data_IF_261838494490
#
_entry.id   IF_261838494490
#
_cell.length_a   1.000
_cell.length_b   1.000
_cell.length_c   1.000
_cell.angle_alpha   90.00
_cell.angle_beta   90.00
_cell.angle_gamma   90.00
#
_symmetry.space_group_name_H-M   'P 1'
#
loop_
_entity.id
_entity.type
_entity.pdbx_description
1 polymer ?
#
# COMPACT_ATOMS: atom_id res chain seq x y z
N UNK A 1 -18.19 3.23 -20.47
CA UNK A 1 -17.74 2.75 -19.66
C UNK A 1 -15.84 2.77 -19.40
N UNK A 2 -15.34 3.41 -18.29
CA UNK A 2 -14.39 3.90 -18.20
C UNK A 2 -13.50 2.42 -17.78
N UNK A 3 -12.31 2.04 -19.08
CA UNK A 3 -11.31 1.62 -19.27
C UNK A 3 -10.95 1.10 -17.56
N UNK A 4 -11.17 0.23 -16.63
CA UNK A 4 -10.27 0.30 -15.43
C UNK A 4 -9.03 0.13 -16.05
N UNK A 5 -8.25 0.90 -16.10
CA UNK A 5 -6.70 0.98 -15.89
C UNK A 5 -6.34 -0.09 -15.13
N UNK A 6 -6.01 -1.49 -15.56
CA UNK A 6 -5.30 -2.33 -15.19
C UNK A 6 -3.68 -2.15 -15.00
N UNK A 7 -3.73 -2.35 -13.53
CA UNK A 7 -2.66 -2.35 -13.00
C UNK A 7 -1.41 -3.14 -14.09
N UNK A 8 -0.75 -2.85 -15.39
CA UNK A 8 0.21 -3.02 -16.25
C UNK A 8 1.49 -2.49 -16.15
N UNK A 9 1.76 -1.66 -15.65
CA UNK A 9 2.98 -1.00 -15.49
C UNK A 9 3.64 -1.88 -14.24
N UNK A 10 4.53 -1.59 -14.67
CA UNK A 10 5.91 -2.18 -13.40
C UNK A 10 5.52 -0.89 -12.30
N UNK A 11 5.16 -1.37 -11.15
CA UNK A 11 4.86 0.14 -9.94
C UNK A 11 6.40 0.54 -9.54
N UNK A 12 6.58 2.47 -10.67
CA UNK A 12 8.13 2.45 -10.09
C UNK A 12 7.70 3.19 -8.74
N UNK A 13 6.51 3.37 -8.20
CA UNK A 13 6.11 4.06 -7.15
C UNK A 13 6.19 3.28 -5.87
N UNK A 14 7.00 1.88 -5.72
CA UNK A 14 7.54 1.53 -4.53
C UNK A 14 8.77 0.51 -4.82
N UNK A 15 9.88 1.92 -3.78
CA UNK A 15 10.55 1.63 -3.71
C UNK A 15 11.20 -0.11 -2.93
N UNK A 16 12.09 -0.72 -4.12
CA UNK A 16 12.14 -1.60 -3.50
C UNK A 16 14.01 -2.04 -2.74
N UNK A 17 15.04 -0.75 -2.84
CA UNK A 17 16.29 -1.16 -2.42
C UNK A 17 16.48 -1.33 -1.27
N UNK A 18 15.30 -1.40 -0.32
CA UNK A 18 15.79 -2.13 0.95
C UNK A 18 15.96 -3.67 1.06
N UNK A 19 15.57 -4.02 -0.27
CA UNK A 19 15.74 -5.73 -0.63
C UNK A 19 16.99 -6.07 -0.77
N UNK A 20 17.45 -6.19 0.51
CA UNK A 20 19.57 -6.39 0.41
C UNK A 20 19.48 -7.95 0.25
N UNK A 21 18.85 -8.77 0.29
CA UNK A 21 18.74 -10.33 0.44
C UNK A 21 17.96 -10.65 -0.23
N UNK A 22 17.72 -11.43 -1.49
CA UNK A 22 17.09 -12.31 -2.44
C UNK A 22 16.31 -13.47 -1.84
N UNK A 23 15.92 -13.75 -0.39
CA UNK A 23 15.42 -14.71 -0.40
C UNK A 23 14.37 -14.72 -0.43
N UNK A 24 13.54 -13.95 -1.16
CA UNK A 24 12.01 -13.60 -2.06
C UNK A 24 12.60 -12.90 -3.13
N UNK A 25 12.19 -13.40 -3.92
CA UNK A 25 12.16 -12.79 -5.33
C UNK A 25 11.63 -11.02 -5.27
N UNK A 26 12.02 -9.97 -6.21
CA UNK A 26 11.47 -9.04 -5.53
C UNK A 26 10.16 -8.52 -6.01
N UNK A 27 9.82 -9.41 -7.39
CA UNK A 27 8.26 -9.31 -7.31
C UNK A 27 6.88 -10.02 -6.87
N UNK A 28 7.92 -10.65 -5.80
CA UNK A 28 6.73 -11.56 -5.00
C UNK A 28 6.72 -10.65 -3.52
N UNK A 29 7.83 -9.90 -3.12
CA UNK A 29 7.81 -8.59 -2.50
C UNK A 29 6.79 -7.29 -2.84
N UNK A 30 7.12 -7.29 -3.95
CA UNK A 30 6.26 -6.05 -4.78
C UNK A 30 4.76 -6.38 -4.55
N UNK A 31 4.21 -7.77 -5.27
CA UNK A 31 2.85 -8.26 -4.79
C UNK A 31 2.23 -8.23 -3.57
N UNK A 32 3.21 -8.51 -2.47
CA UNK A 32 2.80 -8.70 -1.43
C UNK A 32 2.55 -7.13 -0.65
N UNK A 33 3.83 -6.19 -1.10
CA UNK A 33 2.90 -4.58 -1.18
C UNK A 33 1.73 -4.28 -1.65
N UNK A 34 1.26 -4.83 -2.56
CA UNK A 34 0.87 -4.08 -3.67
C UNK A 34 -0.67 -4.79 -2.99
N UNK A 35 -1.20 -6.22 -2.27
CA UNK A 35 -1.96 -7.16 -1.92
C UNK A 35 -2.33 -5.86 -0.77
N UNK A 36 -1.41 -6.00 0.17
CA UNK A 36 -2.20 -4.85 1.53
C UNK A 36 -2.37 -3.42 1.10
N UNK A 37 -1.52 -2.88 0.37
CA UNK A 37 -2.15 -1.26 -0.38
C UNK A 37 -3.76 -1.83 -0.79
N UNK A 38 -3.86 -2.37 -1.43
CA UNK A 38 -5.43 -2.74 -1.90
C UNK A 38 -6.64 -3.20 -0.88
N UNK A 39 -5.63 -3.10 0.79
CA UNK A 39 -6.91 -3.13 1.65
C UNK A 39 -6.81 -4.52 2.28
N UNK A 40 -6.35 -5.58 1.76
CA UNK A 40 -5.72 -6.87 2.52
C UNK A 40 -5.08 -6.74 3.78
N UNK A 41 -5.64 -7.24 4.83
CA UNK A 41 -4.93 -7.79 6.32
C UNK A 41 -3.49 -8.44 5.83
N UNK A 42 -2.29 -8.43 6.82
CA UNK A 42 -1.37 -9.45 6.78
C UNK A 42 -1.29 -10.46 6.17
N UNK A 43 -2.73 -11.05 7.30
CA UNK A 43 -2.92 -12.65 7.16
C UNK A 43 -3.69 -12.84 5.96
N UNK A 44 -4.35 -11.77 5.62
CA UNK A 44 -4.89 -12.15 3.76
C UNK A 44 -4.23 -12.44 2.82
N UNK A 45 -2.99 -11.62 2.74
CA UNK A 45 -1.88 -11.34 2.20
C UNK A 45 -0.99 -12.47 2.34
N UNK A 46 -0.65 -12.92 3.50
CA UNK A 46 -0.08 -14.41 4.23
C UNK A 46 -1.07 -15.41 3.09
N UNK A 47 -1.94 -15.53 3.00
CA UNK A 47 -2.74 -16.76 2.51
C UNK A 47 -2.72 -16.81 1.16
N UNK A 48 -2.93 -15.79 0.67
CA UNK A 48 -2.60 -15.46 -0.93
C UNK A 48 -1.08 -15.66 -1.42
N UNK A 49 -0.22 -14.74 -0.78
CA UNK A 49 1.42 -16.05 -1.00
C UNK A 49 1.67 -17.29 -0.79
N UNK A 50 0.87 -18.07 0.22
CA UNK A 50 0.49 -19.49 0.24
C UNK A 50 0.73 -19.87 -0.45
N UNK A 51 -1.01 -19.42 -0.94
CA UNK A 51 -1.36 -20.11 -2.02
C UNK A 51 -0.40 -20.20 -3.77
N UNK A 52 0.42 -19.50 -3.53
CA UNK A 52 1.24 -18.91 -4.91
C UNK A 52 2.79 -19.54 -4.59
N UNK A 53 2.49 -20.69 -3.82
CA UNK A 53 3.84 -20.99 -3.04
C UNK A 53 5.36 -20.78 -2.37
N UNK A 54 4.93 -19.50 -1.92
CA UNK A 54 5.88 -18.70 -1.05
C UNK A 54 5.39 -18.61 0.34
N UNK A 55 6.03 -19.02 0.95
CA UNK A 55 5.84 -19.29 2.44
C UNK A 55 6.39 -18.15 3.29
N UNK A 56 5.70 -17.56 3.66
CA UNK A 56 6.66 -16.52 4.70
C UNK A 56 5.74 -16.14 6.16
N UNK A 57 6.79 -15.63 6.83
CA UNK A 57 5.76 -15.62 8.20
C UNK A 57 4.95 -13.70 7.85
N UNK A 58 4.18 -13.96 8.98
CA UNK A 58 3.57 -12.66 8.60
C UNK A 58 4.58 -11.21 9.32
N UNK A 59 5.29 -11.12 9.98
CA UNK A 59 6.04 -10.44 10.12
C UNK A 59 7.24 -9.99 9.29
N UNK A 60 7.84 -10.47 8.26
CA UNK A 60 8.36 -10.68 6.69
C UNK A 60 7.31 -9.84 5.94
N UNK A 61 6.02 -10.06 6.05
CA UNK A 61 5.24 -9.22 5.18
C UNK A 61 4.94 -7.64 5.76
N UNK A 62 4.88 -7.82 6.64
CA UNK A 62 5.28 -6.73 7.52
C UNK A 62 6.19 -5.98 7.11
N UNK A 63 7.47 -6.06 7.47
CA UNK A 63 8.49 -5.64 6.79
C UNK A 63 8.67 -5.34 6.28
N UNK A 64 7.74 -5.59 4.89
CA UNK A 64 8.07 -5.49 3.71
C UNK A 64 7.11 -3.86 3.04
N UNK A 65 5.62 -4.13 3.76
CA UNK A 65 5.26 -2.81 3.90
C UNK A 65 5.75 -1.95 4.32
N UNK A 66 5.98 -1.64 5.61
CA UNK A 66 6.89 -0.84 6.54
C UNK A 66 8.09 -0.35 5.81
N UNK A 67 9.03 -1.19 5.18
CA UNK A 67 10.05 -0.98 4.44
C UNK A 67 10.36 -0.04 3.34
N UNK A 68 8.70 -0.25 2.44
CA UNK A 68 8.65 0.35 1.49
C UNK A 68 7.72 1.88 1.03
N UNK A 69 8.19 2.45 2.76
CA UNK A 69 7.58 3.55 3.19
C UNK A 69 6.63 4.59 2.27
N UNK A 70 5.09 3.70 2.31
CA UNK A 70 4.42 4.16 0.62
C UNK A 70 3.69 5.49 1.26
N UNK A 71 4.65 6.35 1.14
CA UNK A 71 3.78 7.33 1.58
C UNK A 71 2.66 8.23 0.05
N UNK A 72 1.85 8.70 0.59
CA UNK A 72 1.18 9.11 -0.64
C UNK A 72 2.09 10.84 -1.06
N UNK A 73 2.67 10.53 -2.35
CA UNK A 73 3.34 12.02 -2.84
C UNK A 73 1.92 12.37 -3.66
N UNK A 74 1.93 14.22 -2.82
CA UNK A 74 1.14 14.97 -3.77
C UNK A 74 1.61 15.77 -4.51
N UNK A 75 2.36 15.87 -5.55
CA UNK A 75 2.96 17.21 -6.29
C UNK A 75 2.03 17.73 -6.92
N UNK A 76 0.30 17.97 -6.42
CA UNK A 76 -0.40 18.73 -6.93
C UNK A 76 -0.14 19.80 -5.98
N UNK A 77 -0.90 21.18 -6.47
CA UNK A 77 -0.93 22.67 -5.76
C UNK A 77 -2.28 22.89 -6.39
N UNK A 78 -3.48 22.18 -5.99
CA UNK A 78 -4.87 22.59 -6.54
C UNK A 78 -5.36 23.67 -5.76
N UNK A 79 -6.20 24.42 -6.31
CA UNK A 79 -6.90 25.60 -5.99
C UNK A 79 -7.77 25.11 -5.36
N UNK A 80 -7.92 24.62 -4.37
CA UNK A 80 -9.30 24.47 -3.64
C UNK A 80 -9.09 22.83 -3.48
N UNK A 81 -8.96 22.17 -1.92
CA UNK A 81 -9.34 21.03 -1.53
C UNK A 81 -10.25 20.60 -0.58
N UNK A 82 -10.94 19.52 -0.72
CA UNK A 82 -11.63 19.14 -0.24
C UNK A 82 -11.09 18.37 1.18
N UNK A 83 -11.42 18.39 2.35
CA UNK A 83 -11.04 17.88 3.43
C UNK A 83 -11.91 17.24 4.04
N UNK A 84 -11.82 16.16 4.76
CA UNK A 84 -13.05 15.00 5.21
C UNK A 84 -11.82 14.86 6.79
N UNK A 85 -12.72 14.93 8.08
CA UNK A 85 -12.20 14.47 9.46
C UNK A 85 -12.97 13.36 9.43
N UNK A 86 -12.28 12.20 10.25
CA UNK A 86 -12.58 10.52 10.13
C UNK A 86 -12.25 10.36 11.57
N UNK A 87 -13.18 9.47 12.85
CA UNK A 87 -12.07 9.51 13.80
C UNK A 87 -12.11 7.86 13.71
N UNK A 88 -10.94 7.51 13.57
CA UNK A 88 -10.47 6.31 13.40
C UNK A 88 -10.17 5.24 15.45
N UNK A 89 -9.60 4.24 15.55
CA UNK A 89 -9.32 3.14 16.49
C UNK A 89 -8.31 2.93 15.79
N UNK A 90 -7.28 3.04 16.86
CA UNK A 90 -5.75 2.10 16.52
C UNK A 90 -5.78 1.86 17.86
N UNK A 91 -4.95 0.46 18.14
CA UNK A 91 -4.17 -0.20 19.56
C UNK A 91 -5.34 0.25 20.83
N UNK A 92 -6.61 0.74 20.53
CA UNK A 92 -7.06 0.69 21.54
C UNK A 92 -7.63 1.88 21.94
N UNK A 93 -6.81 3.08 20.56
CA UNK A 93 -6.63 4.54 20.85
C UNK A 93 -7.54 5.52 20.13
N UNK A 94 -8.45 6.49 20.34
CA UNK A 94 -8.62 7.19 19.00
C UNK A 94 -8.16 8.06 18.95
N UNK A 95 -8.15 8.38 17.32
CA UNK A 95 -7.18 9.36 16.52
C UNK A 95 -7.78 10.35 15.82
N UNK A 96 -7.91 11.03 15.35
CA UNK A 96 -8.49 11.91 14.51
C UNK A 96 -7.45 11.78 13.02
N UNK A 97 -8.39 11.08 12.27
CA UNK A 97 -7.40 11.07 10.78
C UNK A 97 -7.99 12.08 9.76
N UNK A 98 -7.62 13.05 9.24
CA UNK A 98 -7.48 14.37 8.03
C UNK A 98 -7.32 13.29 6.81
N UNK A 99 -8.15 13.95 5.94
CA UNK A 99 -7.56 13.10 4.58
C UNK A 99 -8.10 14.55 3.94
N UNK A 100 -7.00 15.22 2.77
CA UNK A 100 -7.59 16.15 1.85
C UNK A 100 -7.10 15.86 0.24
N UNK A 101 -8.06 16.31 -0.21
CA UNK A 101 -7.76 15.54 -2.39
C UNK A 101 -8.33 17.04 -2.55
N UNK A 102 -7.82 16.76 -3.74
CA UNK A 102 -8.14 18.03 -5.64
C UNK A 102 -9.48 17.53 -5.22
N UNK A 103 -10.77 17.89 -5.03
CA UNK A 103 -12.27 17.63 -5.69
C UNK A 103 -12.10 17.48 -7.61
N UNK A 104 -11.12 17.74 -8.07
CA UNK A 104 -10.90 17.79 -9.51
C UNK A 104 -10.18 16.46 -9.92
N UNK A 105 -9.21 16.51 -9.31
CA UNK A 105 -8.84 14.89 -9.39
C UNK A 105 -8.62 13.91 -8.68
N UNK A 106 -9.75 13.90 -7.68
CA UNK A 106 -9.53 13.35 -6.63
C UNK A 106 -7.88 12.28 -6.22
N UNK A 107 -7.00 13.00 -6.36
CA UNK A 107 -5.96 13.36 -5.95
C UNK A 107 -5.52 13.56 -4.36
#
# INVERSE_FOLDING_TARGET
MPEIERLRGRSDWIDLEFVERERTLREIIEVGIHLHVAGLSVANTKQILDKLGVKRSRTAIHNWVQKADLQPESDAEPNHIAVDETVIQVNDQRHWLYAAVDPATNE
#
